data_IF_943937582090
#
_entry.id   IF_943937582090
#
_cell.length_a   1.000
_cell.length_b   1.000
_cell.length_c   1.000
_cell.angle_alpha   90.00
_cell.angle_beta   90.00
_cell.angle_gamma   90.00
#
_symmetry.space_group_name_H-M   'P 1'
#
loop_
_entity.id
_entity.type
_entity.pdbx_description
1 polymer ?
#
# COMPACT_ATOMS: atom_id res chain seq x y z
N UNK A 1 -23.61 -4.94 6.79
CA UNK A 1 -23.18 -3.68 7.13
C UNK A 1 -22.21 -3.92 6.60
N UNK A 2 -21.72 -3.38 4.55
CA UNK A 2 -20.61 -3.32 3.92
C UNK A 2 -19.29 -2.72 4.77
N UNK A 3 -18.44 -3.52 5.07
CA UNK A 3 -17.54 -3.45 5.64
C UNK A 3 -16.36 -2.96 4.39
N UNK A 4 -16.37 -1.38 4.65
CA UNK A 4 -15.29 -0.41 3.61
C UNK A 4 -13.96 -1.15 3.59
N UNK A 5 -14.25 -1.93 3.34
CA UNK A 5 -12.80 -2.62 2.54
C UNK A 5 -12.21 -1.38 1.81
N UNK A 6 -11.05 -0.77 2.55
CA UNK A 6 -10.39 0.00 2.01
C UNK A 6 -10.23 -0.09 0.48
N UNK A 7 -10.52 0.20 -0.99
CA UNK A 7 -10.58 -0.39 -1.88
C UNK A 7 -9.40 0.41 -2.17
N UNK A 8 -8.32 0.19 -3.33
CA UNK A 8 -7.05 0.39 -4.21
C UNK A 8 -7.59 1.75 -4.71
N UNK A 9 -8.87 1.91 -5.40
CA UNK A 9 -9.64 3.14 -5.96
C UNK A 9 -9.86 3.85 -5.20
N UNK A 10 -10.43 3.93 -4.08
CA UNK A 10 -10.93 5.09 -3.14
C UNK A 10 -9.55 5.42 -2.32
N UNK A 11 -8.28 4.88 -2.31
CA UNK A 11 -6.99 5.27 -1.80
C UNK A 11 -6.31 6.09 -2.75
N UNK A 12 -6.72 5.66 -3.96
CA UNK A 12 -5.82 6.40 -5.36
C UNK A 12 -6.78 7.57 -5.63
N UNK A 13 -8.06 7.65 -5.57
CA UNK A 13 -8.70 8.86 -5.48
C UNK A 13 -8.12 9.77 -4.03
N UNK A 14 -7.87 9.44 -2.96
CA UNK A 14 -8.15 9.78 -1.75
C UNK A 14 -6.81 10.44 -1.65
N UNK A 15 -5.22 10.00 -2.46
CA UNK A 15 -3.53 10.34 -2.52
C UNK A 15 -3.26 10.69 -3.50
N UNK A 16 -3.85 10.27 -4.32
CA UNK A 16 -3.24 10.84 -5.56
C UNK A 16 -4.21 11.56 -6.58
N UNK A 17 -5.30 12.07 -6.80
CA UNK A 17 -6.78 13.09 -7.45
C UNK A 17 -6.76 14.47 -6.43
N UNK A 18 -6.13 14.86 -6.46
CA UNK A 18 -6.32 16.37 -6.06
C UNK A 18 -6.44 17.13 -6.98
N UNK A 19 -6.78 16.62 -8.79
CA UNK A 19 -7.12 17.48 -10.15
C UNK A 19 -7.81 16.55 -10.85
N UNK A 20 -9.16 17.72 -11.26
CA UNK A 20 -9.81 16.67 -12.23
C UNK A 20 -9.21 16.18 -13.67
N UNK A 21 -7.86 16.94 -13.89
CA UNK A 21 -7.32 16.55 -15.14
C UNK A 21 -6.27 15.87 -14.70
N UNK A 22 -5.85 14.94 -13.83
CA UNK A 22 -4.34 14.28 -13.63
C UNK A 22 -5.16 12.81 -14.94
N UNK A 23 -4.15 12.13 -15.14
CA UNK A 23 -4.14 10.92 -15.75
C UNK A 23 -3.31 9.81 -14.61
N UNK A 24 -4.40 8.92 -14.28
CA UNK A 24 -3.94 8.18 -13.40
C UNK A 24 -3.74 6.70 -14.05
N UNK A 25 -2.35 6.09 -13.82
CA UNK A 25 -2.27 4.87 -14.37
C UNK A 25 -1.46 3.86 -13.66
N UNK A 26 -1.64 2.93 -14.10
CA UNK A 26 -0.70 1.77 -13.14
C UNK A 26 0.38 1.45 -13.74
N UNK A 27 1.78 2.15 -13.17
CA UNK A 27 2.86 1.96 -13.51
C UNK A 27 3.79 0.35 -13.50
N UNK A 28 3.27 0.14 -12.36
CA UNK A 28 3.77 -1.37 -12.03
C UNK A 28 2.83 -2.50 -10.75
N UNK A 29 2.76 -3.70 -11.29
CA UNK A 29 2.16 -4.72 -10.08
C UNK A 29 3.45 -5.62 -9.74
N UNK A 30 3.06 -5.95 -9.12
CA UNK A 30 4.21 -7.08 -8.37
C UNK A 30 3.47 -7.31 -7.26
N UNK A 31 4.43 -8.51 -6.43
CA UNK A 31 4.51 -9.49 -5.27
C UNK A 31 5.63 -9.15 -4.74
N UNK A 32 5.41 -9.17 -2.56
CA UNK A 32 6.89 -8.72 -2.06
C UNK A 32 7.77 -9.76 -2.06
N UNK A 33 9.33 -10.13 -1.84
CA UNK A 33 9.88 -11.20 -1.30
C UNK A 33 9.65 -11.53 -0.30
N UNK A 34 9.18 -12.39 0.12
CA UNK A 34 9.43 -12.86 1.89
C UNK A 34 7.18 -13.63 1.63
N UNK A 35 6.61 -12.74 1.84
CA UNK A 35 5.33 -12.72 1.93
C UNK A 35 4.27 -12.85 0.65
N UNK A 36 5.02 -12.73 -0.33
CA UNK A 36 4.17 -13.15 -1.62
C UNK A 36 2.64 -12.43 -1.41
N UNK A 37 2.71 -11.03 -0.91
CA UNK A 37 1.51 -9.86 -1.19
C UNK A 37 1.61 -9.14 -1.69
N UNK A 38 0.47 -8.91 -2.82
CA UNK A 38 0.38 -7.87 -3.77
C UNK A 38 0.83 -6.62 -3.94
N UNK A 39 1.12 -5.89 -4.36
CA UNK A 39 1.56 -4.21 -4.11
C UNK A 39 1.37 -3.72 -5.76
N UNK A 40 1.12 -2.61 -6.03
CA UNK A 40 0.56 -1.68 -7.14
C UNK A 40 1.55 -0.60 -7.23
N UNK A 41 2.05 -0.02 -7.78
CA UNK A 41 2.95 1.38 -7.96
C UNK A 41 1.75 2.15 -9.04
N UNK A 42 1.19 3.49 -8.54
CA UNK A 42 -0.02 3.97 -9.61
C UNK A 42 0.64 5.22 -9.74
N UNK A 43 0.90 5.82 -10.41
CA UNK A 43 1.35 7.20 -10.73
C UNK A 43 -0.11 8.26 -11.58
N UNK A 44 -0.17 9.58 -10.68
CA UNK A 44 -0.80 10.30 -11.54
C UNK A 44 -0.08 11.49 -12.29
N UNK A 45 -0.18 11.93 -13.40
CA UNK A 45 0.32 12.68 -14.23
C UNK A 45 -0.52 14.25 -13.96
N UNK A 46 -0.09 15.47 -14.02
CA UNK A 46 -0.49 16.85 -14.21
C UNK A 46 0.19 17.70 -15.03
N UNK A 47 -0.43 18.64 -15.50
CA UNK A 47 0.57 20.25 -15.96
C UNK A 47 1.64 20.26 -14.66
N UNK A 48 1.13 20.19 -13.51
CA UNK A 48 1.58 21.16 -12.39
C UNK A 48 2.65 19.89 -11.79
N UNK A 49 3.56 18.65 -12.75
CA UNK A 49 3.73 17.69 -12.10
C UNK A 49 3.20 16.12 -12.01
N UNK A 50 3.99 15.62 -11.63
CA UNK A 50 3.52 13.93 -11.49
C UNK A 50 3.90 13.37 -9.58
N UNK A 51 3.08 12.60 -9.53
CA UNK A 51 3.29 11.97 -8.40
C UNK A 51 2.64 10.77 -8.25
N UNK A 52 3.15 9.94 -7.56
CA UNK A 52 3.29 8.54 -7.27
C UNK A 52 2.98 7.24 -6.41
N UNK A 53 2.41 6.56 -5.76
CA UNK A 53 2.44 5.71 -4.86
C UNK A 53 1.99 4.47 -4.75
N UNK A 54 3.17 3.69 -3.77
CA UNK A 54 2.71 2.26 -3.57
C UNK A 54 1.60 1.89 -3.08
N UNK A 55 0.71 0.81 -3.05
CA UNK A 55 0.01 0.79 -1.99
C UNK A 55 0.24 -0.91 -2.15
N UNK A 56 -0.34 -1.24 -1.19
CA UNK A 56 0.29 -2.64 -0.83
C UNK A 56 -1.16 -3.69 -0.45
N UNK A 57 -1.32 -4.86 -0.45
CA UNK A 57 -2.32 -5.62 0.29
C UNK A 57 -2.10 -6.06 1.34
N UNK A 58 -3.29 -5.89 2.15
CA UNK A 58 -2.70 -6.49 3.17
C UNK A 58 -3.46 -8.00 3.69
N UNK A 59 -3.33 -8.78 4.70
CA UNK A 59 -4.16 -10.01 5.04
C UNK A 59 -5.55 -9.72 5.40
N UNK A 60 -5.93 -8.95 5.68
CA UNK A 60 -7.55 -8.65 5.76
C UNK A 60 -7.57 -8.14 4.45
N UNK A 61 -7.55 -8.29 3.51
CA UNK A 61 -8.08 -8.22 2.00
C UNK A 61 -7.99 -6.32 1.80
N UNK A 62 -7.95 -5.48 2.87
CA UNK A 62 -7.48 -3.85 2.64
C UNK A 62 -6.52 -3.45 1.60
N UNK A 63 -6.57 -2.38 0.96
CA UNK A 63 -5.43 -1.42 0.38
C UNK A 63 -4.81 -1.20 1.43
N UNK A 64 -3.36 -0.86 1.22
CA UNK A 64 -2.65 0.28 2.21
C UNK A 64 -1.79 0.61 1.58
N UNK A 65 -1.27 2.49 1.80
CA UNK A 65 -0.11 3.04 1.57
C UNK A 65 1.31 3.03 2.67
N UNK A 66 0.91 1.70 2.99
CA UNK A 66 2.29 1.24 4.16
C UNK A 66 2.52 -0.22 3.75
N UNK A 67 3.95 -0.66 3.86
CA UNK A 67 4.07 -2.17 3.78
C UNK A 67 2.97 -3.11 4.82
N UNK A 68 2.64 -3.99 4.57
CA UNK A 68 2.35 -5.14 5.85
C UNK A 68 3.32 -5.48 7.12
N UNK A 69 3.24 -5.84 7.89
CA UNK A 69 4.10 -5.64 8.79
C UNK A 69 4.30 -6.87 8.16
N UNK A 70 5.88 -7.12 7.93
CA UNK A 70 6.71 -8.17 8.12
C UNK A 70 7.10 -8.53 9.21
N UNK A 71 6.84 -9.92 9.81
CA UNK A 71 7.29 -10.38 11.06
C UNK A 71 8.82 -10.30 11.03
N UNK A 72 8.80 -8.90 12.00
CA UNK A 72 10.43 -8.83 12.33
C UNK A 72 10.80 -9.77 13.18
N UNK A 73 12.07 -10.27 13.51
CA UNK A 73 12.68 -10.96 14.42
C UNK A 73 12.60 -10.31 15.36
N UNK A 74 12.17 -10.85 16.94
CA UNK A 74 11.75 -10.23 17.93
C UNK A 74 12.80 -10.71 19.09
N UNK A 75 13.11 -9.88 19.30
CA UNK A 75 13.85 -10.61 20.58
C UNK A 75 13.19 -11.16 21.67
N UNK A 76 13.04 -12.13 22.04
CA UNK A 76 13.00 -12.87 23.06
C UNK A 76 13.71 -12.68 24.40
N UNK A 77 12.91 -11.76 24.94
CA UNK A 77 13.65 -11.77 26.32
C UNK A 77 13.26 -12.90 27.36
N UNK A 78 14.05 -14.10 27.52
CA UNK A 78 14.22 -14.62 28.43
C UNK A 78 14.63 -14.32 29.83
N UNK A 79 14.09 -14.52 30.88
CA UNK A 79 14.66 -14.25 32.28
C UNK A 79 15.32 -14.96 32.54
N UNK A 80 16.81 -14.90 31.99
CA UNK A 80 17.82 -15.17 33.05
C UNK A 80 17.65 -15.58 34.67
N UNK A 81 17.67 -16.53 35.00
CA UNK A 81 17.36 -17.42 36.50
C UNK A 81 19.15 -16.66 36.86
N UNK A 82 19.03 -16.17 38.02
CA UNK A 82 20.35 -16.01 38.34
C UNK A 82 21.01 -17.01 39.48
#
# INVERSE_FOLDING_TARGET
>A
MNTTETSLHYLVEKWLAPAPTARIHVVQFGRMQGDKRPYVHVEASAPSGSRSIFFFRHDDGRWCVFPPRIARPSMTGYLLAA
#
